data_IF_496952223645
#
_entry.id   IF_496952223645
#
_cell.length_a   1.000
_cell.length_b   1.000
_cell.length_c   1.000
_cell.angle_alpha   90.00
_cell.angle_beta   90.00
_cell.angle_gamma   90.00
#
_symmetry.space_group_name_H-M   'P 1'
#
loop_
_entity.id
_entity.type
_entity.pdbx_description
1 polymer ?
#
# COMPACT_ATOMS: atom_id res chain seq x y z
N UNK A 1 -84.78 5.26 -10.53
CA UNK A 1 -84.05 4.97 -9.22
C UNK A 1 -83.53 3.35 -8.93
N UNK A 2 -81.77 3.74 -9.31
CA UNK A 2 -81.18 3.41 -8.82
C UNK A 2 -79.56 3.15 -9.16
N UNK A 3 -78.87 3.59 -7.94
CA UNK A 3 -77.12 4.60 -8.01
C UNK A 3 -76.20 4.26 -8.88
N UNK A 4 -75.08 5.48 -8.93
CA UNK A 4 -74.03 5.40 -9.41
C UNK A 4 -72.72 4.64 -9.03
N UNK A 5 -72.03 4.22 -9.64
CA UNK A 5 -70.48 4.06 -9.32
C UNK A 5 -69.48 4.65 -10.26
N UNK A 6 -68.88 5.86 -9.44
CA UNK A 6 -67.89 6.55 -9.62
C UNK A 6 -66.56 6.40 -9.61
N UNK A 7 -65.80 5.74 -10.60
CA UNK A 7 -64.59 5.52 -10.52
C UNK A 7 -63.72 6.41 -10.67
N UNK A 8 -62.97 7.03 -9.28
CA UNK A 8 -61.95 7.67 -9.03
C UNK A 8 -60.33 7.05 -9.63
N UNK A 9 -60.29 7.11 -10.93
CA UNK A 9 -58.76 6.56 -11.51
C UNK A 9 -57.74 7.59 -10.55
N UNK A 10 -57.13 7.06 -9.69
CA UNK A 10 -55.59 8.13 -8.67
C UNK A 10 -54.88 7.50 -9.60
N UNK A 11 -53.83 8.43 -10.38
CA UNK A 11 -52.59 7.84 -11.04
C UNK A 11 -51.53 7.62 -9.71
N UNK A 12 -51.15 6.86 -9.61
CA UNK A 12 -49.74 6.88 -8.22
C UNK A 12 -48.71 6.85 -9.46
N UNK A 13 -48.18 7.96 -9.58
CA UNK A 13 -47.12 8.17 -9.72
C UNK A 13 -45.60 8.15 -8.99
N UNK A 14 -45.39 7.12 -9.13
CA UNK A 14 -44.17 6.65 -8.66
C UNK A 14 -42.28 7.32 -9.06
N UNK A 15 -42.27 7.80 -8.50
CA UNK A 15 -41.32 8.90 -8.84
C UNK A 15 -39.96 7.89 -8.33
N UNK A 16 -39.17 7.74 -8.95
CA UNK A 16 -38.00 6.40 -8.91
C UNK A 16 -36.94 7.39 -8.70
N UNK A 17 -36.60 7.98 -7.70
CA UNK A 17 -35.14 8.82 -7.42
C UNK A 17 -34.38 7.69 -7.46
N UNK A 18 -33.54 7.62 -8.66
CA UNK A 18 -32.34 6.49 -8.68
C UNK A 18 -31.09 7.26 -7.41
N UNK A 19 -31.21 6.96 -5.99
CA UNK A 19 -29.97 7.00 -5.23
C UNK A 19 -28.65 7.08 -6.20
N UNK A 20 -28.05 8.39 -6.92
CA UNK A 20 -26.18 7.93 -6.70
C UNK A 20 -25.66 7.56 -5.53
N UNK A 21 -25.66 6.26 -4.68
CA UNK A 21 -24.72 6.53 -3.69
C UNK A 21 -23.40 6.97 -4.11
N UNK A 22 -22.60 8.03 -4.02
CA UNK A 22 -21.51 8.72 -3.65
C UNK A 22 -20.67 7.56 -2.93
N UNK A 23 -19.97 7.17 -4.20
CA UNK A 23 -18.98 5.42 -3.50
C UNK A 23 -18.05 6.64 -3.05
N UNK A 24 -17.55 6.90 -1.10
CA UNK A 24 -16.70 7.62 -0.74
C UNK A 24 -15.03 6.67 -1.56
N UNK A 25 -14.32 7.33 -1.59
CA UNK A 25 -13.00 7.09 -2.44
C UNK A 25 -12.49 6.27 -1.18
N UNK A 26 -12.18 5.24 -1.67
CA UNK A 26 -11.69 4.25 -0.69
C UNK A 26 -10.22 4.63 -0.40
N UNK A 27 -9.80 4.94 1.00
CA UNK A 27 -8.71 5.45 1.45
C UNK A 27 -7.92 5.04 1.08
N UNK A 28 -7.05 5.64 0.17
CA UNK A 28 -5.68 5.09 -0.17
C UNK A 28 -4.63 4.36 0.38
N UNK A 29 -3.83 3.70 0.27
CA UNK A 29 -3.32 2.60 1.05
C UNK A 29 -1.81 3.18 1.33
N UNK A 30 -1.99 4.37 -0.10
CA UNK A 30 -0.32 4.98 0.06
C UNK A 30 -0.78 6.48 0.89
N UNK A 31 0.47 6.92 1.10
CA UNK A 31 0.13 8.10 1.81
C UNK A 31 0.68 9.73 0.41
N UNK A 32 -0.41 10.52 0.57
CA UNK A 32 -0.48 11.45 -0.87
C UNK A 32 0.97 12.29 -0.79
N UNK A 33 1.35 12.51 -2.04
CA UNK A 33 2.22 13.80 -2.11
C UNK A 33 2.17 14.66 -1.05
N UNK A 34 3.09 15.55 -0.20
CA UNK A 34 3.26 16.47 0.63
C UNK A 34 2.75 15.83 1.81
N UNK A 35 2.46 14.91 2.42
CA UNK A 35 3.20 13.95 3.44
C UNK A 35 4.34 13.94 4.11
N UNK A 36 4.84 13.46 4.53
CA UNK A 36 6.07 13.68 5.76
C UNK A 36 6.12 11.58 6.48
N UNK A 37 7.08 11.38 5.91
CA UNK A 37 7.93 10.47 6.65
C UNK A 37 9.16 11.26 8.05
N UNK A 38 8.59 10.85 9.29
CA UNK A 38 9.52 11.60 10.16
C UNK A 38 10.49 10.04 10.81
N UNK A 39 11.69 9.83 10.66
CA UNK A 39 12.57 8.69 11.29
C UNK A 39 12.68 9.68 12.35
N UNK A 40 12.37 8.56 13.46
CA UNK A 40 12.40 9.13 14.90
C UNK A 40 14.02 8.81 15.56
N UNK A 41 14.84 8.16 14.53
CA UNK A 41 16.52 7.60 15.29
C UNK A 41 17.25 7.58 14.43
N UNK A 42 18.54 7.96 14.29
CA UNK A 42 19.60 7.22 13.39
C UNK A 42 19.45 6.01 12.90
N UNK A 43 19.81 5.36 11.64
CA UNK A 43 19.62 4.01 11.12
C UNK A 43 20.97 3.84 10.36
N UNK A 44 21.29 3.00 10.26
CA UNK A 44 22.95 2.08 9.87
C UNK A 44 22.39 1.29 9.01
N UNK A 45 22.95 1.82 7.55
CA UNK A 45 23.07 1.29 6.14
C UNK A 45 24.53 0.34 6.29
N UNK A 46 24.38 -0.94 6.18
CA UNK A 46 25.12 -2.16 5.99
C UNK A 46 26.28 -1.70 4.51
N UNK A 47 27.46 -1.68 4.75
CA UNK A 47 28.25 -1.72 3.44
C UNK A 47 28.31 -2.52 2.46
N UNK A 48 28.12 -2.05 1.53
CA UNK A 48 27.30 -3.07 -0.12
C UNK A 48 26.14 -2.77 -0.12
N UNK A 49 25.27 -2.11 1.06
CA UNK A 49 23.55 -1.92 0.71
C UNK A 49 23.17 -0.76 0.73
N UNK A 50 21.81 -0.84 0.54
CA UNK A 50 21.35 0.57 0.05
C UNK A 50 20.13 0.60 0.43
N UNK A 51 19.72 0.33 1.49
CA UNK A 51 18.74 0.23 1.99
C UNK A 51 18.98 -0.65 3.81
N UNK A 52 17.55 -0.07 4.38
CA UNK A 52 17.25 -0.60 5.71
C UNK A 52 15.85 -0.97 5.79
N UNK A 53 15.18 -2.32 6.46
CA UNK A 53 14.62 -2.99 6.36
C UNK A 53 13.74 -2.71 7.58
N UNK A 54 12.28 -2.64 7.21
CA UNK A 54 11.49 -2.48 8.17
C UNK A 54 10.02 -3.77 8.27
N UNK A 55 10.13 -4.51 9.59
CA UNK A 55 8.81 -5.78 9.83
C UNK A 55 8.78 -5.66 11.14
N UNK A 56 7.31 -6.00 11.82
CA UNK A 56 6.99 -6.19 12.58
C UNK A 56 6.77 -5.21 13.94
N UNK A 57 7.44 -3.96 13.46
CA UNK A 57 7.90 -2.24 14.19
C UNK A 57 9.86 -2.71 14.46
N UNK A 58 10.16 -3.56 13.86
CA UNK A 58 11.96 -3.48 13.95
C UNK A 58 12.57 -2.98 13.03
N UNK A 59 13.40 -2.83 12.19
CA UNK A 59 14.52 -2.29 12.33
C UNK A 59 15.54 -3.89 11.95
N UNK A 60 15.50 -4.08 10.41
CA UNK A 60 16.14 -5.43 9.92
C UNK A 60 16.92 -5.04 8.89
N UNK A 61 17.92 -6.19 8.67
CA UNK A 61 18.71 -6.29 7.26
C UNK A 61 17.90 -7.78 6.71
N UNK A 62 18.30 -7.35 5.11
CA UNK A 62 17.17 -7.84 4.18
C UNK A 62 16.79 -9.67 4.58
N UNK A 63 17.82 -10.48 5.25
CA UNK A 63 17.87 -11.69 5.46
C UNK A 63 17.44 -11.94 6.42
N UNK A 64 16.70 -11.01 6.99
CA UNK A 64 16.19 -11.33 8.65
C UNK A 64 14.35 -10.77 8.09
N UNK A 65 14.29 -10.81 6.85
CA UNK A 65 12.33 -10.50 6.53
C UNK A 65 12.06 -11.34 6.21
N UNK A 66 10.99 -11.75 6.49
CA UNK A 66 9.87 -12.89 5.60
C UNK A 66 9.15 -12.05 4.52
N UNK A 67 9.63 -12.33 3.41
CA UNK A 67 9.02 -11.97 2.29
C UNK A 67 7.15 -12.55 2.06
N UNK A 68 6.81 -13.16 3.01
CA UNK A 68 5.32 -13.66 2.93
C UNK A 68 4.89 -12.70 3.48
N UNK A 69 5.43 -11.50 4.67
CA UNK A 69 4.74 -10.82 5.19
C UNK A 69 5.20 -9.73 4.67
N UNK A 70 3.99 -8.73 5.24
CA UNK A 70 4.38 -7.23 4.59
C UNK A 70 5.53 -6.82 5.41
N UNK A 71 6.26 -5.91 4.77
CA UNK A 71 7.47 -5.50 5.28
C UNK A 71 8.02 -3.92 4.68
N UNK A 72 8.47 -2.86 5.25
CA UNK A 72 9.03 -1.83 4.44
C UNK A 72 10.51 -1.86 4.22
N UNK A 73 11.11 -0.90 3.24
CA UNK A 73 12.57 -0.56 2.99
C UNK A 73 12.23 0.73 3.19
N UNK A 74 13.59 1.67 3.54
CA UNK A 74 14.04 3.03 3.37
C UNK A 74 15.11 2.56 2.53
N UNK A 75 15.23 3.67 1.43
CA UNK A 75 16.47 3.66 0.12
C UNK A 75 17.21 4.73 0.47
N UNK A 76 18.19 4.36 0.56
CA UNK A 76 19.37 5.51 0.31
C UNK A 76 19.77 5.27 -1.56
N UNK A 77 20.74 6.65 -2.36
CA UNK A 77 21.48 6.67 -3.37
C UNK A 77 22.60 5.03 -3.69
N UNK A 78 21.70 4.26 -3.98
CA UNK A 78 22.95 2.86 -4.40
C UNK A 78 23.85 2.61 -2.80
N UNK A 79 24.55 1.11 -3.31
CA UNK A 79 25.31 0.66 -2.36
C UNK A 79 27.00 1.37 -2.10
N UNK A 80 27.33 1.89 -0.86
CA UNK A 80 28.42 2.51 -0.91
C UNK A 80 29.42 1.29 0.03
N UNK A 81 30.68 1.35 -0.20
CA UNK A 81 31.66 0.51 0.04
C UNK A 81 31.80 0.45 1.73
N UNK A 82 31.54 1.58 1.78
CA UNK A 82 31.45 1.85 3.87
C UNK A 82 30.26 1.84 3.78
N UNK A 83 29.36 1.92 5.49
CA UNK A 83 28.04 2.05 6.11
C UNK A 83 27.80 2.86 5.89
N UNK A 84 26.82 3.44 5.69
CA UNK A 84 26.09 4.93 5.38
C UNK A 84 25.30 5.17 6.54
N UNK A 85 25.05 6.13 7.22
CA UNK A 85 23.78 6.50 8.24
C UNK A 85 22.84 7.38 7.69
N UNK A 86 21.37 6.88 7.92
CA UNK A 86 20.29 8.17 7.71
C UNK A 86 20.04 8.63 9.29
N UNK A 87 20.38 9.80 9.43
CA UNK A 87 20.13 10.30 10.41
C UNK A 87 18.22 10.71 10.71
N UNK A 88 18.42 10.88 12.07
CA UNK A 88 16.57 11.16 12.24
C UNK A 88 16.53 12.39 11.82
N UNK A 89 15.21 12.49 11.27
CA UNK A 89 14.79 13.54 10.53
C UNK A 89 13.34 13.02 10.18
N UNK A 90 12.90 14.34 9.47
CA UNK A 90 12.06 14.54 8.35
C UNK A 90 12.15 14.30 6.63
N UNK A 91 11.30 13.57 5.79
CA UNK A 91 11.56 13.60 4.36
C UNK A 91 9.97 13.44 3.88
N UNK A 92 10.14 14.48 3.06
CA UNK A 92 8.91 14.99 2.51
C UNK A 92 8.40 13.43 1.28
N UNK A 93 6.97 12.98 1.14
CA UNK A 93 6.75 12.39 0.19
C UNK A 93 6.37 13.44 -0.94
N UNK A 94 7.41 13.20 -2.55
CA UNK A 94 7.60 13.75 -3.79
C UNK A 94 6.25 13.29 -4.89
N UNK A 95 6.30 11.73 -4.86
CA UNK A 95 5.30 11.03 -5.38
C UNK A 95 5.14 9.96 -4.40
N UNK A 96 4.06 9.05 -5.31
CA UNK A 96 3.18 8.20 -4.45
C UNK A 96 2.69 7.34 -5.79
N UNK A 97 3.27 5.93 -5.80
CA UNK A 97 2.95 5.40 -6.34
C UNK A 97 2.79 3.57 -6.19
N UNK A 98 1.54 2.98 -6.57
CA UNK A 98 1.13 1.72 -6.41
C UNK A 98 1.29 0.93 -7.69
N UNK A 99 1.95 -0.42 -7.35
CA UNK A 99 1.96 -0.98 -8.75
C UNK A 99 2.53 -2.71 -8.42
N UNK A 100 2.31 -3.35 -9.18
CA UNK A 100 2.32 -5.11 -9.07
C UNK A 100 3.70 -5.34 -9.56
N UNK A 101 4.61 -5.89 -8.97
CA UNK A 101 5.58 -6.52 -9.67
C UNK A 101 6.02 -8.08 -9.34
N UNK A 102 5.80 -8.74 -11.06
CA UNK A 102 5.46 -9.73 -11.19
C UNK A 102 7.20 -10.33 -10.87
N UNK A 103 8.47 -9.37 -11.15
CA UNK A 103 9.56 -10.37 -11.36
C UNK A 103 9.90 -11.10 -10.27
N UNK A 104 9.12 -11.17 -8.96
CA UNK A 104 9.61 -12.15 -7.91
C UNK A 104 8.77 -12.95 -8.03
N UNK A 105 7.49 -13.72 -8.83
CA UNK A 105 7.03 -14.59 -9.28
C UNK A 105 7.70 -16.33 -9.08
N UNK A 106 6.93 -16.92 -8.52
CA UNK A 106 7.43 -18.35 -8.44
C UNK A 106 6.36 -18.69 -9.05
N UNK A 107 6.22 -19.65 -9.73
CA UNK A 107 5.35 -20.61 -10.40
C UNK A 107 5.25 -21.56 -9.73
N UNK A 108 4.17 -22.16 -8.81
CA UNK A 108 4.15 -23.12 -8.47
C UNK A 108 3.24 -23.84 -9.29
N UNK A 109 4.28 -24.93 -9.78
CA UNK A 109 3.73 -26.39 -10.65
C UNK A 109 3.54 -27.24 -9.73
N UNK A 110 2.16 -27.60 -9.66
CA UNK A 110 1.48 -28.67 -9.26
C UNK A 110 1.74 -30.18 -9.78
N UNK A 111 2.24 -31.18 -9.62
CA UNK A 111 2.44 -32.45 -10.49
C UNK A 111 1.18 -32.70 -9.93
N UNK A 112 -0.12 -32.86 -10.86
CA UNK A 112 -1.29 -32.81 -10.94
C UNK A 112 -2.09 -33.79 -12.04
N UNK A 113 -2.80 -35.05 -12.36
CA UNK A 113 -2.87 -35.44 -13.81
C UNK A 113 -4.08 -34.08 -14.11
N UNK A 114 -4.23 -34.28 -15.40
CA UNK A 114 -4.89 -32.74 -16.12
C UNK A 114 -6.20 -32.15 -15.58
N UNK A 115 -6.81 -33.41 -15.02
CA UNK A 115 -8.15 -32.54 -14.66
C UNK A 115 -8.40 -32.07 -13.36
N UNK A 116 -6.97 -32.57 -12.42
CA UNK A 116 -6.93 -31.61 -11.02
C UNK A 116 -6.09 -30.43 -11.41
N UNK A 117 -5.13 -30.35 -12.38
CA UNK A 117 -4.65 -28.93 -12.65
C UNK A 117 -5.33 -28.07 -13.17
N UNK A 118 -6.48 -28.28 -13.86
CA UNK A 118 -7.41 -27.41 -14.20
C UNK A 118 -8.28 -27.02 -12.76
N UNK A 119 -8.31 -27.60 -12.22
CA UNK A 119 -9.04 -27.02 -11.15
C UNK A 119 -8.49 -27.14 -10.13
N UNK A 120 -7.71 -26.98 -10.00
CA UNK A 120 -6.34 -25.94 -8.76
C UNK A 120 -5.98 -24.32 -9.30
N UNK A 121 -5.83 -24.71 -10.61
CA UNK A 121 -5.08 -23.44 -11.41
C UNK A 121 -3.78 -23.12 -11.10
N UNK A 122 -3.27 -22.38 -11.67
CA UNK A 122 -1.47 -21.60 -11.42
C UNK A 122 -1.80 -20.95 -10.14
N UNK A 123 -1.45 -21.18 -9.25
CA UNK A 123 -1.13 -20.34 -8.22
C UNK A 123 -0.07 -19.32 -8.39
N UNK A 124 0.05 -17.83 -8.98
CA UNK A 124 1.00 -16.86 -8.67
C UNK A 124 1.10 -16.21 -7.85
N UNK A 125 2.40 -15.51 -7.47
CA UNK A 125 2.37 -14.82 -6.42
C UNK A 125 2.93 -13.24 -7.26
N UNK A 126 2.45 -12.37 -6.25
CA UNK A 126 3.01 -11.20 -6.80
C UNK A 126 3.42 -10.09 -5.72
N UNK A 127 4.54 -9.42 -5.94
CA UNK A 127 4.64 -8.37 -5.42
C UNK A 127 3.48 -6.99 -5.24
N UNK A 128 2.42 -6.57 -4.21
CA UNK A 128 1.97 -5.43 -4.22
C UNK A 128 2.70 -4.38 -3.61
N UNK A 129 3.07 -3.53 -4.15
CA UNK A 129 4.38 -2.18 -3.70
C UNK A 129 3.61 -1.30 -3.80
N UNK A 130 3.76 -0.34 -2.68
CA UNK A 130 3.80 0.65 -2.39
C UNK A 130 4.33 1.13 -2.44
N UNK A 131 5.27 2.62 -3.02
CA UNK A 131 6.19 3.28 -3.42
C UNK A 131 6.29 4.58 -3.16
N UNK A 132 7.30 4.97 -2.77
CA UNK A 132 6.94 6.89 -1.77
C UNK A 132 8.76 7.18 -2.41
N UNK A 133 8.49 8.44 -3.15
CA UNK A 133 9.82 8.93 -3.70
C UNK A 133 9.67 10.10 -2.44
N UNK A 134 11.15 10.01 -1.99
CA UNK A 134 11.16 11.05 -1.08
C UNK A 134 12.08 11.85 -1.37
N UNK A 135 12.25 13.13 -0.54
CA UNK A 135 13.02 14.32 -0.21
C UNK A 135 13.39 14.91 0.60
N UNK A 136 14.55 15.56 1.10
CA UNK A 136 15.01 16.15 2.24
C UNK A 136 16.22 17.09 1.47
N UNK A 137 16.29 18.24 2.21
CA UNK A 137 17.80 18.91 2.05
C UNK A 137 18.88 18.71 3.02
N UNK A 138 18.53 18.13 3.82
CA UNK A 138 19.76 17.60 4.85
C UNK A 138 20.25 16.43 4.41
N UNK A 139 19.14 15.60 3.86
CA UNK A 139 19.79 13.90 3.24
C UNK A 139 19.36 13.97 2.48
N UNK A 140 20.02 14.49 0.78
CA UNK A 140 19.45 14.44 -0.37
C UNK A 140 19.84 12.81 -0.75
N UNK A 141 20.83 12.29 -0.32
CA UNK A 141 21.09 10.66 -0.38
C UNK A 141 19.66 9.95 -0.12
N UNK A 142 18.54 10.45 0.63
CA UNK A 142 17.43 9.37 0.59
C UNK A 142 16.64 9.61 -0.77
N UNK A 143 16.72 8.23 -1.01
CA UNK A 143 15.31 8.96 -2.26
C UNK A 143 13.51 7.99 -2.21
N UNK A 144 13.76 6.73 -1.41
CA UNK A 144 12.31 5.98 -1.35
C UNK A 144 12.06 5.73 -0.73
N UNK A 145 10.94 5.27 -0.17
CA UNK A 145 10.28 4.25 1.24
C UNK A 145 9.76 3.53 0.23
N UNK A 146 9.85 2.12 0.14
CA UNK A 146 8.72 1.48 0.13
C UNK A 146 8.21 -0.15 0.65
N UNK A 147 7.16 -0.41 0.64
CA UNK A 147 6.86 -1.09 1.14
C UNK A 147 5.86 -2.31 0.32
N UNK A 148 6.23 -3.40 0.28
CA UNK A 148 5.99 -4.66 -0.65
C UNK A 148 4.93 -5.50 -0.37
N UNK A 149 4.48 -6.05 -0.65
CA UNK A 149 3.64 -7.57 0.19
C UNK A 149 3.28 -8.63 -0.77
N UNK A 150 3.74 -9.56 -0.94
CA UNK A 150 3.99 -10.67 -1.64
C UNK A 150 2.46 -11.31 -1.28
N UNK A 151 1.37 -11.89 -2.41
CA UNK A 151 0.15 -12.61 -1.79
C UNK A 151 0.22 -13.26 -3.47
N UNK A 152 -1.10 -14.11 -3.36
CA UNK A 152 -1.76 -14.38 -4.63
C UNK A 152 -1.99 -13.67 -5.57
N UNK A 153 -1.99 -13.58 -6.76
CA UNK A 153 -1.97 -12.95 -8.24
C UNK A 153 -3.88 -12.29 -7.77
N UNK A 154 -4.25 -13.03 -7.12
CA UNK A 154 -6.38 -13.25 -7.53
C UNK A 154 -6.21 -12.16 -6.61
N UNK A 155 -6.04 -12.70 -5.06
CA UNK A 155 -6.22 -12.11 -4.07
C UNK A 155 -5.52 -10.96 -3.56
N UNK A 156 -4.73 -10.19 -3.91
CA UNK A 156 -3.62 -9.46 -3.76
C UNK A 156 -4.30 -8.43 -3.38
N UNK A 157 -3.58 -7.54 -2.42
CA UNK A 157 -3.62 -6.13 -2.40
C UNK A 157 -2.65 -5.44 -1.67
N UNK A 158 -2.26 -4.24 -1.72
CA UNK A 158 -1.34 -3.41 -1.12
C UNK A 158 -1.38 -3.47 0.41
N UNK A 159 -0.59 -3.29 0.82
CA UNK A 159 -0.46 -2.70 2.57
C UNK A 159 -1.41 -1.07 2.79
N UNK A 160 -2.09 -1.64 3.93
CA UNK A 160 -2.77 -0.52 4.12
C UNK A 160 -1.93 0.27 5.37
N UNK A 161 -1.92 1.22 5.65
CA UNK A 161 -1.43 2.58 5.82
C UNK A 161 -1.15 1.85 7.32
N UNK A 162 -1.79 1.19 8.34
CA UNK A 162 -2.23 0.87 9.29
C UNK A 162 -1.07 -0.49 9.45
N UNK A 163 -1.30 -1.24 8.02
CA UNK A 163 -0.35 -1.83 8.48
C UNK A 163 1.46 -1.55 8.13
N UNK A 164 1.28 -0.43 7.37
CA UNK A 164 2.47 -0.12 7.31
C UNK A 164 3.45 0.41 8.74
N UNK A 165 2.54 1.43 9.41
CA UNK A 165 2.66 1.73 10.55
C UNK A 165 3.08 0.31 11.43
N UNK A 166 2.44 -0.60 11.35
CA UNK A 166 2.33 -1.47 12.05
C UNK A 166 4.42 -2.53 11.70
N UNK A 167 4.23 -2.26 10.57
CA UNK A 167 5.72 -3.00 10.17
C UNK A 167 6.79 -1.82 10.51
N UNK A 168 6.96 -0.20 10.77
CA UNK A 168 7.81 0.30 10.69
C UNK A 168 8.05 0.86 12.54
N UNK A 169 6.87 0.46 13.32
CA UNK A 169 6.85 0.84 14.96
C UNK A 169 7.29 1.58 15.04
N UNK A 170 8.22 2.00 15.78
CA UNK A 170 8.17 3.47 16.04
C UNK A 170 9.60 4.07 15.34
N UNK A 171 10.24 3.21 14.61
CA UNK A 171 11.05 3.81 13.84
C UNK A 171 10.75 5.50 12.99
N UNK A 172 9.42 5.12 12.42
CA UNK A 172 8.72 5.89 11.53
C UNK A 172 8.04 6.39 11.76
N UNK A 173 7.10 7.84 11.88
CA UNK A 173 6.06 8.56 11.96
C UNK A 173 5.66 8.49 10.62
N UNK A 174 4.57 7.67 10.01
CA UNK A 174 3.88 8.16 9.07
C UNK A 174 2.60 9.33 8.88
N UNK A 175 2.94 10.84 8.77
CA UNK A 175 1.90 12.05 8.89
C UNK A 175 1.33 12.06 7.72
N UNK A 176 0.40 11.69 7.20
CA UNK A 176 -0.03 12.11 5.91
C UNK A 176 -0.42 13.96 6.04
N UNK A 177 -0.61 13.61 4.45
CA UNK A 177 -0.93 15.72 4.31
C UNK A 177 -2.55 15.50 4.92
N UNK A 178 -3.03 16.69 4.75
CA UNK A 178 -4.28 17.21 5.28
C UNK A 178 -4.79 17.13 4.17
N UNK A 179 -5.78 16.16 3.71
CA UNK A 179 -6.43 16.11 2.37
C UNK A 179 -6.89 17.35 2.49
N UNK A 180 -6.59 18.28 1.22
CA UNK A 180 -6.94 19.07 0.95
C UNK A 180 -8.44 19.26 0.60
N UNK A 181 -9.72 19.44 1.39
CA UNK A 181 -10.67 19.57 0.85
C UNK A 181 -11.61 18.39 1.91
N UNK A 182 -11.68 17.82 3.21
CA UNK A 182 -12.10 17.42 3.82
C UNK A 182 -12.08 18.34 5.19
N UNK A 183 -13.47 19.40 5.16
CA UNK A 183 -13.79 19.68 6.42
C UNK A 183 -14.22 18.45 7.57
N UNK A 184 -14.22 18.79 8.67
CA UNK A 184 -14.27 18.08 10.03
C UNK A 184 -15.79 18.02 9.27
#
# INVERSE_FOLDING_TARGET
>A
MRPRHIRSTALLVVALLGGCSLRAPVPSAALAVGSQLELTRDLRVPPRRWSVYFQEGEARRFGGIDSWRGYCELKVHGPKPQPQTIEAGVFEVTASDQYIDRTASREIHVAASAPVQLALGERRDWNYVTELALASSTQPDIRAFTCPRRQEARLGRFMSLAETRAAVGTYLKLKPASAIGVEQ
#
